data_IF_872479543009
#
_entry.id   IF_872479543009
#
_cell.length_a   1.000
_cell.length_b   1.000
_cell.length_c   1.000
_cell.angle_alpha   90.00
_cell.angle_beta   90.00
_cell.angle_gamma   90.00
#
_symmetry.space_group_name_H-M   'P 1'
#
loop_
_entity.id
_entity.type
_entity.pdbx_description
1 polymer ?
#
# COMPACT_ATOMS: atom_id res chain seq x y z
N UNK A 1 1.17 8.22 -21.17
CA UNK A 1 0.43 8.98 -19.99
C UNK A 1 1.81 9.45 -19.76
N UNK A 2 1.79 10.81 -19.57
CA UNK A 2 2.86 11.84 -19.41
C UNK A 2 3.07 12.44 -17.67
N UNK A 3 3.68 11.57 -16.82
CA UNK A 3 3.91 11.82 -15.70
C UNK A 3 4.33 13.34 -15.92
N UNK A 4 3.59 14.94 -15.27
CA UNK A 4 4.38 15.69 -14.77
C UNK A 4 4.72 15.58 -13.48
N UNK A 5 6.36 15.52 -13.26
CA UNK A 5 6.77 15.13 -11.65
C UNK A 5 6.69 16.92 -11.84
N UNK A 6 5.53 16.93 -10.52
CA UNK A 6 5.87 18.23 -9.93
C UNK A 6 6.31 18.42 -8.70
N UNK A 7 7.00 19.88 -8.29
CA UNK A 7 7.86 20.05 -6.88
C UNK A 7 7.10 19.77 -6.16
N UNK A 8 7.74 19.44 -5.13
CA UNK A 8 7.52 19.26 -3.79
C UNK A 8 6.57 20.13 -3.22
N UNK A 9 7.21 21.68 -3.50
CA UNK A 9 6.61 22.85 -2.95
C UNK A 9 5.31 22.69 -3.23
N UNK A 10 4.64 22.68 -4.60
CA UNK A 10 3.22 22.20 -5.28
C UNK A 10 2.26 21.06 -5.16
N UNK A 11 3.02 19.74 -4.10
CA UNK A 11 2.06 18.80 -4.11
C UNK A 11 1.31 18.90 -2.18
N UNK A 12 1.81 19.11 -1.52
CA UNK A 12 1.38 19.21 -0.34
C UNK A 12 -0.14 20.18 -0.35
N UNK A 13 -0.01 20.94 -1.49
CA UNK A 13 -0.85 22.05 -1.80
C UNK A 13 -0.81 22.26 -3.20
N UNK A 14 -1.57 21.78 -3.95
CA UNK A 14 -1.25 22.22 -5.31
C UNK A 14 -1.26 23.77 -5.60
N UNK A 15 -1.29 24.72 -4.05
CA UNK A 15 -0.97 26.31 -4.47
C UNK A 15 -1.92 26.86 -5.30
N UNK A 16 -2.98 26.15 -6.12
CA UNK A 16 -3.83 26.76 -6.89
C UNK A 16 -5.43 26.34 -6.64
N UNK A 17 -6.43 26.51 -7.37
CA UNK A 17 -7.75 25.82 -7.66
C UNK A 17 -7.59 25.27 -8.56
N UNK A 18 -7.89 23.58 -8.37
CA UNK A 18 -8.25 23.01 -9.82
C UNK A 18 -9.15 23.73 -11.11
N UNK A 19 -8.44 23.90 -12.32
CA UNK A 19 -8.89 24.20 -13.29
C UNK A 19 -10.47 22.82 -13.70
N UNK A 20 -11.57 23.61 -14.33
CA UNK A 20 -12.49 22.84 -14.85
C UNK A 20 -11.92 21.59 -15.81
N UNK A 21 -11.15 21.45 -16.68
CA UNK A 21 -10.16 20.58 -16.83
C UNK A 21 -9.49 20.24 -16.29
N UNK A 22 -8.86 20.16 -15.54
CA UNK A 22 -8.65 18.95 -14.48
C UNK A 22 -9.14 18.39 -13.41
N UNK A 23 -10.23 19.15 -12.83
CA UNK A 23 -11.58 18.56 -12.40
C UNK A 23 -12.06 17.25 -13.32
N UNK A 24 -12.18 17.65 -14.51
CA UNK A 24 -12.74 16.68 -15.57
C UNK A 24 -11.57 15.32 -15.64
N UNK A 25 -10.90 15.65 -15.73
CA UNK A 25 -9.24 14.70 -15.64
C UNK A 25 -9.59 13.87 -14.34
N UNK A 26 -9.42 14.40 -13.30
CA UNK A 26 -10.13 13.41 -12.01
C UNK A 26 -11.08 13.12 -11.62
N UNK A 27 -11.89 13.29 -12.39
CA UNK A 27 -13.56 12.55 -12.66
C UNK A 27 -13.47 11.21 -13.16
N UNK A 28 -12.95 11.51 -14.23
CA UNK A 28 -12.76 10.59 -15.39
C UNK A 28 -12.32 9.27 -14.89
N UNK A 29 -11.02 9.41 -13.99
CA UNK A 29 -10.19 8.24 -13.48
C UNK A 29 -10.97 8.07 -12.49
N UNK A 30 -11.96 8.62 -11.08
CA UNK A 30 -13.03 8.18 -10.72
C UNK A 30 -13.63 7.49 -11.22
N UNK A 31 -14.39 7.71 -12.43
CA UNK A 31 -15.13 6.78 -12.97
C UNK A 31 -15.09 5.81 -13.54
N UNK A 32 -13.68 6.22 -14.17
CA UNK A 32 -13.14 4.91 -14.83
C UNK A 32 -13.12 3.61 -13.28
N UNK A 33 -12.19 4.21 -12.28
CA UNK A 33 -12.73 3.23 -10.95
C UNK A 33 -13.76 2.59 -10.25
N UNK A 34 -14.99 3.19 -10.67
CA UNK A 34 -16.45 2.93 -10.44
C UNK A 34 -16.42 1.88 -11.64
N UNK A 35 -16.34 2.13 -12.98
CA UNK A 35 -16.48 0.81 -14.33
C UNK A 35 -15.59 -0.32 -13.90
N UNK A 36 -14.89 -0.34 -13.19
CA UNK A 36 -14.18 -1.49 -13.15
C UNK A 36 -14.82 -2.02 -11.97
N UNK A 37 -15.59 -1.87 -11.52
CA UNK A 37 -16.54 -2.18 -10.42
C UNK A 37 -17.87 -2.88 -10.59
N UNK A 38 -18.42 -3.70 -9.64
CA UNK A 38 -19.69 -4.29 -9.90
C UNK A 38 -20.81 -3.95 -8.73
N UNK A 39 -22.25 -4.33 -8.43
CA UNK A 39 -23.05 -4.43 -7.42
C UNK A 39 -23.75 -5.29 -8.06
N UNK A 40 -23.96 -6.65 -7.49
CA UNK A 40 -25.52 -7.53 -7.28
C UNK A 40 -25.28 -7.80 -8.96
N UNK A 41 -26.83 -7.25 -9.71
CA UNK A 41 -26.67 -7.92 -11.10
C UNK A 41 -26.41 -6.39 -11.94
N UNK A 42 -25.50 -5.51 -11.85
CA UNK A 42 -25.02 -4.69 -12.30
C UNK A 42 -23.25 -4.39 -12.46
N UNK A 43 -22.95 -4.70 -13.58
CA UNK A 43 -21.42 -4.86 -13.74
C UNK A 43 -21.47 -3.45 -14.14
N UNK A 44 -20.08 -2.70 -14.24
CA UNK A 44 -19.52 -1.49 -14.45
C UNK A 44 -20.54 -0.53 -14.14
N UNK A 45 -20.23 -0.19 -12.69
CA UNK A 45 -21.16 1.01 -12.10
C UNK A 45 -20.70 2.55 -12.55
N UNK A 46 -21.71 3.19 -12.92
CA UNK A 46 -21.81 4.69 -13.28
C UNK A 46 -21.81 5.39 -12.41
N UNK A 47 -20.51 6.37 -12.10
CA UNK A 47 -20.86 7.55 -11.15
C UNK A 47 -21.61 8.95 -12.15
N UNK A 48 -22.44 9.36 -11.20
CA UNK A 48 -23.26 11.43 -11.40
C UNK A 48 -22.44 12.08 -11.25
N UNK A 49 -22.36 13.21 -11.76
CA UNK A 49 -21.52 14.69 -11.94
C UNK A 49 -21.47 14.61 -10.47
N UNK A 50 -22.43 14.67 -9.18
CA UNK A 50 -22.83 14.60 -8.10
C UNK A 50 -22.20 13.62 -7.02
N UNK A 51 -21.90 12.93 -7.41
CA UNK A 51 -20.80 11.63 -6.87
C UNK A 51 -19.80 11.64 -6.60
N UNK A 52 -19.01 12.54 -7.47
CA UNK A 52 -17.51 13.52 -6.95
C UNK A 52 -17.52 14.49 -6.71
N UNK A 53 -17.04 14.19 -5.38
CA UNK A 53 -16.55 15.46 -4.55
C UNK A 53 -15.28 16.03 -4.66
N UNK A 54 -14.80 17.33 -4.64
CA UNK A 54 -13.56 17.37 -4.40
C UNK A 54 -13.21 17.92 -3.20
N UNK A 55 -11.98 17.41 -2.21
CA UNK A 55 -12.26 18.32 -1.07
C UNK A 55 -10.74 18.37 -0.40
N UNK A 56 -10.70 18.40 0.95
CA UNK A 56 -9.57 18.14 1.99
C UNK A 56 -9.24 17.50 2.75
N UNK A 57 -8.84 16.06 2.80
CA UNK A 57 -9.05 14.78 3.59
C UNK A 57 -7.44 14.92 4.39
N UNK A 58 -7.71 15.11 5.72
CA UNK A 58 -6.79 15.35 6.90
C UNK A 58 -6.45 13.70 7.84
N UNK A 59 -5.65 13.49 7.44
CA UNK A 59 -5.00 11.75 8.19
C UNK A 59 -5.17 12.19 9.06
N UNK A 60 -4.95 12.63 10.40
CA UNK A 60 -4.83 12.91 11.43
C UNK A 60 -5.76 12.58 12.43
N UNK A 61 -7.30 13.61 11.47
CA UNK A 61 -8.80 13.54 12.41
C UNK A 61 -9.33 12.63 11.18
N UNK A 62 -8.42 11.91 9.91
CA UNK A 62 -9.67 11.37 9.21
C UNK A 62 -11.12 11.79 9.16
N UNK A 63 -10.71 13.05 8.38
CA UNK A 63 -11.71 13.76 7.93
C UNK A 63 -11.87 14.62 6.31
N UNK A 64 -13.39 14.14 5.85
CA UNK A 64 -12.67 14.86 4.36
C UNK A 64 -14.04 16.18 4.77
N UNK A 65 -13.22 17.20 4.08
CA UNK A 65 -13.59 18.54 4.04
C UNK A 65 -13.63 18.88 2.69
N UNK A 66 -15.37 18.70 1.88
CA UNK A 66 -15.41 19.44 0.51
C UNK A 66 -14.91 20.89 0.40
N UNK A 67 -14.37 20.30 -0.98
CA UNK A 67 -13.47 22.03 -1.41
C UNK A 67 -12.88 21.95 -2.62
N UNK A 68 -13.29 22.77 -3.90
CA UNK A 68 -11.99 23.07 -4.92
C UNK A 68 -11.67 23.58 -4.81
N UNK A 69 -11.23 24.54 -3.74
CA UNK A 69 -9.71 25.43 -3.57
C UNK A 69 -8.57 24.48 -2.84
N UNK A 70 -7.87 24.65 -3.74
CA UNK A 70 -6.64 23.72 -3.30
C UNK A 70 -7.26 21.73 -2.36
N UNK A 71 -7.43 21.55 -3.26
CA UNK A 71 -8.44 20.13 -2.94
C UNK A 71 -6.91 19.10 -2.92
N UNK A 72 -6.87 18.36 -1.80
CA UNK A 72 -5.82 16.97 -1.86
C UNK A 72 -6.64 15.71 -1.98
N UNK A 73 -8.21 15.79 -2.41
CA UNK A 73 -8.51 14.42 -2.33
C UNK A 73 -9.97 14.72 -3.04
N UNK A 74 -10.18 13.76 -3.63
CA UNK A 74 -11.46 13.07 -4.21
C UNK A 74 -12.41 12.22 -3.27
N UNK A 75 -14.38 12.60 -3.20
CA UNK A 75 -14.50 11.09 -2.38
C UNK A 75 -15.77 11.16 -3.96
N UNK A 76 -15.61 9.91 -3.87
CA UNK A 76 -16.57 8.99 -4.54
C UNK A 76 -17.65 8.43 -4.06
N UNK A 77 -19.05 8.63 -4.66
CA UNK A 77 -20.13 7.63 -3.90
C UNK A 77 -20.61 6.85 -5.06
N UNK A 78 -20.38 5.37 -5.18
CA UNK A 78 -21.37 4.41 -5.64
C UNK A 78 -22.66 4.71 -5.01
N UNK A 79 -23.61 4.75 -6.08
CA UNK A 79 -25.56 4.39 -6.17
C UNK A 79 -26.02 3.51 -6.82
N UNK A 80 -26.91 2.55 -5.95
CA UNK A 80 -27.72 2.00 -6.48
C UNK A 80 -29.14 2.31 -6.13
N UNK A 81 -29.56 3.15 -7.05
CA UNK A 81 -31.31 3.43 -6.40
C UNK A 81 -32.12 4.34 -7.96
N UNK A 82 -32.82 4.52 -7.65
CA UNK A 82 -34.29 5.67 -8.83
C UNK A 82 -33.10 6.62 -9.69
N UNK A 83 -32.53 6.77 -9.58
CA UNK A 83 -31.46 7.91 -10.55
C UNK A 83 -29.98 7.29 -10.76
N UNK A 84 -29.51 6.01 -10.22
CA UNK A 84 -27.99 5.79 -10.75
C UNK A 84 -27.81 4.23 -10.52
N UNK A 85 -27.81 3.97 -11.80
CA UNK A 85 -27.40 1.90 -11.31
C UNK A 85 -28.58 1.19 -11.04
N UNK A 86 -30.11 1.63 -11.19
CA UNK A 86 -31.24 1.05 -10.31
C UNK A 86 -30.58 0.54 -9.05
N UNK A 87 -32.10 0.86 -8.50
CA UNK A 87 -32.39 0.02 -7.23
C UNK A 87 -31.87 -1.30 -7.62
N UNK A 88 -31.86 -2.37 -5.82
CA UNK A 88 -31.69 -4.03 -5.82
C UNK A 88 -32.85 -4.63 -5.74
N UNK A 89 -33.51 -5.28 -6.19
CA UNK A 89 -34.53 -5.86 -6.21
C UNK A 89 -34.70 -6.45 -4.66
N UNK A 90 -35.84 -6.75 -4.39
CA UNK A 90 -36.04 -7.37 -3.04
C UNK A 90 -36.35 -8.66 -3.22
N UNK A 91 -35.99 -9.71 -3.44
CA UNK A 91 -36.55 -11.11 -3.63
C UNK A 91 -37.55 -11.27 -2.26
N UNK A 92 -36.99 -11.46 -1.44
CA UNK A 92 -38.16 -11.90 -0.18
C UNK A 92 -38.84 -10.48 0.83
N UNK A 93 -38.54 -9.38 0.65
CA UNK A 93 -38.83 -8.73 0.98
C UNK A 93 -40.28 -7.62 0.18
N UNK A 94 -39.58 -8.62 -0.65
CA UNK A 94 -40.82 -8.32 -2.32
C UNK A 94 -41.97 -8.87 -2.09
N UNK A 95 -42.30 -9.91 -1.11
CA UNK A 95 -43.29 -10.84 -0.99
C UNK A 95 -44.14 -9.93 0.08
N UNK A 96 -43.31 -9.00 1.21
CA UNK A 96 -43.69 -8.68 2.17
C UNK A 96 -43.73 -6.66 1.46
N UNK A 97 -43.94 -6.80 0.16
CA UNK A 97 -44.43 -5.37 -0.29
C UNK A 97 -43.12 -4.03 -0.72
N UNK A 98 -42.10 -4.41 -0.22
CA UNK A 98 -40.93 -4.01 -0.91
C UNK A 98 -40.03 -4.44 -1.80
N UNK A 99 -40.15 -3.59 -3.16
CA UNK A 99 -40.00 -4.56 -3.88
C UNK A 99 -38.63 -4.02 -4.40
N UNK A 100 -37.80 -3.14 -3.60
CA UNK A 100 -36.54 -2.60 -4.11
C UNK A 100 -35.89 -1.89 -2.84
N UNK A 101 -34.72 -1.92 -2.90
CA UNK A 101 -33.82 -1.07 -1.84
C UNK A 101 -32.90 -0.57 -2.80
N UNK A 102 -32.59 1.14 -2.09
CA UNK A 102 -31.29 1.54 -2.59
C UNK A 102 -30.25 1.49 -1.64
N UNK A 103 -29.05 1.36 -2.32
CA UNK A 103 -27.61 1.09 -1.53
C UNK A 103 -26.84 1.95 -2.05
N UNK A 104 -25.90 2.73 -1.03
CA UNK A 104 -24.94 3.33 -1.83
C UNK A 104 -23.52 2.89 -1.15
N UNK A 105 -22.17 3.25 -1.18
CA UNK A 105 -21.23 3.21 -1.09
C UNK A 105 -19.78 4.37 -1.62
N UNK A 106 -19.34 5.06 -0.56
CA UNK A 106 -18.54 5.99 -0.67
C UNK A 106 -16.59 5.34 -0.35
N UNK A 107 -16.30 6.35 -1.53
CA UNK A 107 -14.59 6.22 -0.84
C UNK A 107 -13.88 7.71 -0.97
N UNK A 108 -12.93 7.59 -0.26
CA UNK A 108 -12.02 8.73 -0.67
C UNK A 108 -10.73 8.59 -0.99
N UNK A 109 -10.31 8.96 -2.06
CA UNK A 109 -8.62 8.65 -2.66
C UNK A 109 -8.11 10.06 -2.52
N UNK A 110 -7.29 10.49 -1.31
CA UNK A 110 -6.13 11.76 -1.17
C UNK A 110 -4.51 11.57 -1.79
N UNK A 111 -4.65 12.66 -2.25
CA UNK A 111 -3.18 12.96 -2.51
C UNK A 111 -2.44 12.64 -1.22
N UNK A 112 -1.89 11.57 -0.83
CA UNK A 112 -1.10 11.70 0.19
C UNK A 112 0.00 12.04 0.28
N UNK A 113 1.19 11.79 1.58
CA UNK A 113 2.52 12.06 1.17
C UNK A 113 2.67 10.28 0.01
N UNK A 114 3.66 10.59 -0.74
CA UNK A 114 4.44 9.20 -2.04
C UNK A 114 3.64 8.33 -1.15
N UNK A 115 3.70 7.34 -1.78
CA UNK A 115 3.16 5.78 -1.56
C UNK A 115 1.91 5.77 -0.98
N UNK A 116 1.04 5.89 -1.37
CA UNK A 116 -0.70 5.30 -0.99
C UNK A 116 -0.61 4.08 -0.98
N UNK A 117 -1.18 3.32 -0.49
CA UNK A 117 -1.85 1.99 -0.13
C UNK A 117 -1.27 1.39 -1.56
N UNK A 118 -0.50 -0.20 -0.51
CA UNK A 118 -0.04 -1.27 -1.45
C UNK A 118 -1.23 -2.41 -1.39
N UNK A 119 -1.64 -2.32 -2.83
CA UNK A 119 -2.22 -3.61 -2.96
C UNK A 119 -1.56 -5.02 -2.44
N UNK A 120 -2.49 -6.03 -2.37
CA UNK A 120 -2.21 -7.34 -1.68
C UNK A 120 -1.17 -7.65 -3.09
N UNK A 121 -0.20 -8.89 -2.45
CA UNK A 121 0.44 -9.18 -3.57
C UNK A 121 2.14 -8.34 -4.04
N UNK A 122 2.13 -7.18 -3.29
CA UNK A 122 2.86 -6.12 -3.91
C UNK A 122 4.08 -6.46 -3.45
N UNK A 123 4.25 -6.65 -2.01
CA UNK A 123 4.86 -6.63 -0.41
C UNK A 123 5.48 -8.17 -0.53
N UNK A 124 6.38 -8.39 -1.16
CA UNK A 124 6.91 -9.95 -1.82
C UNK A 124 8.15 -10.20 -1.22
N UNK A 125 8.61 -9.75 -0.26
CA UNK A 125 9.42 -9.87 1.22
C UNK A 125 8.97 -10.15 2.74
N UNK A 126 9.63 -11.14 3.20
CA UNK A 126 9.34 -11.76 4.21
C UNK A 126 9.76 -10.53 5.66
N UNK A 127 10.66 -9.32 5.18
CA UNK A 127 11.57 -8.53 6.19
C UNK A 127 11.29 -7.45 5.59
N UNK A 128 11.53 -6.57 7.05
CA UNK A 128 10.90 -5.33 7.22
C UNK A 128 11.62 -4.11 7.82
N UNK A 129 11.92 -2.98 7.63
CA UNK A 129 13.20 -2.10 8.33
C UNK A 129 12.05 -1.31 9.37
N UNK A 130 13.15 -0.85 9.89
CA UNK A 130 12.75 -0.02 11.40
C UNK A 130 12.50 1.36 10.90
N UNK A 131 11.36 2.20 11.39
CA UNK A 131 11.49 3.73 11.04
C UNK A 131 12.63 4.07 11.37
N UNK A 132 13.50 3.89 12.71
CA UNK A 132 14.38 4.71 13.20
C UNK A 132 15.34 4.73 11.78
N UNK A 133 15.52 3.57 11.43
CA UNK A 133 16.64 3.87 10.33
C UNK A 133 16.89 4.97 9.37
N UNK A 134 15.61 5.69 9.81
CA UNK A 134 15.42 7.04 8.76
C UNK A 134 15.62 8.30 9.46
N UNK A 135 15.53 8.02 10.74
CA UNK A 135 15.52 9.37 12.14
C UNK A 135 17.40 9.96 12.14
N UNK A 136 18.57 9.26 11.61
CA UNK A 136 19.89 9.42 12.34
C UNK A 136 20.42 10.16 10.69
N UNK A 137 19.84 10.96 9.89
CA UNK A 137 20.88 11.82 9.02
C UNK A 137 21.34 10.81 7.92
N UNK A 138 20.61 10.94 6.68
CA UNK A 138 20.93 10.95 5.56
C UNK A 138 21.84 9.58 4.75
N UNK A 139 20.92 8.34 4.36
CA UNK A 139 21.18 7.02 3.67
C UNK A 139 20.17 6.73 2.78
N UNK A 140 19.29 7.29 2.89
CA UNK A 140 18.93 6.86 1.05
C UNK A 140 20.02 6.49 0.32
N UNK A 141 19.56 5.76 -0.47
CA UNK A 141 20.59 5.24 -1.34
C UNK A 141 21.61 4.17 -0.29
N UNK A 142 21.98 3.58 0.72
CA UNK A 142 22.80 3.27 2.27
C UNK A 142 22.30 1.64 2.02
N UNK A 143 23.34 1.15 1.75
CA UNK A 143 23.51 -0.69 2.39
C UNK A 143 22.76 -1.17 3.43
N UNK A 144 21.46 -1.79 3.60
CA UNK A 144 21.00 -2.24 4.72
C UNK A 144 21.77 -3.91 4.92
N UNK A 145 21.86 -4.66 5.78
CA UNK A 145 21.52 -5.71 5.94
C UNK A 145 20.70 -6.27 7.17
N UNK A 146 20.19 -7.57 6.02
CA UNK A 146 18.61 -7.92 6.75
C UNK A 146 19.19 -8.39 7.65
N UNK A 147 19.89 -9.35 7.57
CA UNK A 147 20.78 -10.48 8.73
C UNK A 147 22.15 -10.32 9.21
N UNK A 148 22.17 -10.58 9.73
CA UNK A 148 22.23 -11.26 11.48
C UNK A 148 21.05 -9.70 11.53
N UNK A 149 19.88 -10.28 12.38
CA UNK A 149 18.75 -8.90 12.98
C UNK A 149 19.77 -8.42 14.13
N UNK A 150 19.40 -7.35 14.24
CA UNK A 150 19.82 -6.57 15.54
C UNK A 150 20.32 -4.99 15.51
N UNK A 151 21.16 -4.26 15.90
CA UNK A 151 21.67 -3.03 16.35
C UNK A 151 22.31 -2.73 14.96
N UNK A 152 22.86 -3.19 14.53
CA UNK A 152 23.53 -2.49 13.13
C UNK A 152 22.60 -2.94 11.92
N UNK A 153 21.27 -3.52 12.03
CA UNK A 153 20.80 -3.83 10.51
C UNK A 153 19.15 -3.29 10.89
N UNK A 154 18.63 -2.71 11.63
CA UNK A 154 16.84 -2.58 12.15
C UNK A 154 16.37 -3.10 11.37
N UNK A 155 16.15 -4.26 11.15
CA UNK A 155 15.46 -5.26 10.48
C UNK A 155 14.79 -6.17 11.32
N UNK A 156 13.77 -6.86 10.20
CA UNK A 156 13.46 -8.28 11.35
C UNK A 156 12.55 -8.42 10.41
N UNK A 157 12.00 -10.20 10.78
CA UNK A 157 11.49 -11.05 10.10
C UNK A 157 10.02 -10.62 10.55
N UNK A 158 9.22 -11.23 9.29
CA UNK A 158 7.63 -11.15 9.85
C UNK A 158 6.93 -12.38 9.13
N UNK A 159 5.53 -12.69 9.28
CA UNK A 159 5.11 -13.65 8.30
C UNK A 159 3.72 -12.97 7.94
N UNK A 160 4.02 -11.75 8.05
CA UNK A 160 3.02 -10.35 7.65
C UNK A 160 1.60 -10.45 8.29
N UNK A 161 0.55 -11.44 8.11
CA UNK A 161 -0.74 -11.44 8.77
C UNK A 161 -0.77 -12.33 9.13
N UNK A 162 -0.16 -13.84 9.10
CA UNK A 162 -0.20 -14.96 9.36
C UNK A 162 0.29 -15.51 11.05
N UNK A 163 -0.39 -16.15 11.86
CA UNK A 163 0.00 -16.46 12.80
C UNK A 163 -0.14 -18.06 13.02
N UNK A 164 1.00 -18.92 14.19
CA UNK A 164 1.65 -17.85 15.04
C UNK A 164 2.85 -17.46 13.98
N UNK A 165 3.50 -16.50 14.42
CA UNK A 165 4.73 -16.46 13.76
C UNK A 165 6.17 -16.83 14.83
N UNK A 166 6.31 -17.66 13.79
CA UNK A 166 7.37 -18.52 13.91
C UNK A 166 8.03 -18.91 12.75
N UNK A 167 9.24 -19.95 13.20
CA UNK A 167 10.36 -20.46 12.04
C UNK A 167 9.33 -20.95 10.93
N UNK A 168 8.42 -22.16 11.26
CA UNK A 168 7.77 -23.09 10.33
C UNK A 168 6.67 -22.26 9.57
N UNK A 169 5.96 -21.05 10.11
CA UNK A 169 5.05 -20.65 9.60
C UNK A 169 6.03 -19.29 8.52
N UNK A 170 7.30 -18.91 9.09
CA UNK A 170 7.76 -17.96 7.93
C UNK A 170 8.39 -18.95 6.60
N UNK A 171 8.50 -20.16 6.55
CA UNK A 171 9.06 -20.82 5.78
C UNK A 171 8.21 -21.02 4.65
N UNK A 172 6.57 -21.37 5.58
CA UNK A 172 5.87 -21.99 4.40
C UNK A 172 5.30 -20.79 3.64
N UNK A 173 5.43 -19.18 4.17
CA UNK A 173 5.07 -18.04 3.70
C UNK A 173 5.88 -17.62 2.81
N UNK A 174 7.44 -18.09 2.84
CA UNK A 174 8.32 -17.76 1.50
C UNK A 174 7.90 -18.89 0.34
N UNK A 175 7.98 -19.85 0.82
CA UNK A 175 7.57 -20.95 -0.27
C UNK A 175 6.16 -20.80 -1.27
N UNK A 176 5.15 -20.42 -0.08
CA UNK A 176 4.10 -19.72 -0.73
C UNK A 176 4.21 -18.63 -1.47
N UNK A 177 4.96 -17.42 -1.61
CA UNK A 177 5.26 -16.20 -2.08
C UNK A 177 6.13 -17.08 -3.75
N UNK A 178 6.96 -18.19 -3.32
CA UNK A 178 7.25 -18.70 -4.45
C UNK A 178 6.51 -19.59 -5.56
N UNK A 179 5.43 -20.28 -5.16
CA UNK A 179 4.74 -21.04 -5.95
C UNK A 179 3.39 -20.04 -6.12
N UNK A 180 3.33 -19.06 -5.43
CA UNK A 180 2.18 -18.38 -5.50
C UNK A 180 0.62 -18.87 -4.78
N UNK A 181 0.96 -19.46 -3.82
CA UNK A 181 0.09 -20.34 -2.83
C UNK A 181 -0.79 -18.99 -1.91
N UNK A 182 0.96 -18.21 -1.74
CA UNK A 182 0.45 -17.01 -0.75
C UNK A 182 0.66 -15.93 -1.54
N UNK A 183 -0.74 -14.84 -1.08
CA UNK A 183 -0.24 -13.64 -1.85
C UNK A 183 -0.13 -12.45 -0.26
N UNK A 184 0.65 -11.75 -0.41
CA UNK A 184 0.98 -10.74 0.94
C UNK A 184 0.05 -9.72 0.86
N UNK A 185 -0.60 -9.42 2.34
CA UNK A 185 -1.79 -8.46 1.82
C UNK A 185 -1.11 -6.99 2.10
N UNK A 186 -2.67 -6.63 1.48
CA UNK A 186 -2.17 -5.25 1.16
C UNK A 186 -1.49 -4.20 2.36
N UNK A 187 -0.76 -3.33 2.21
CA UNK A 187 -0.35 -2.38 3.30
C UNK A 187 -0.52 -1.09 3.39
N UNK A 188 -1.45 -0.53 4.38
CA UNK A 188 -2.32 0.49 4.53
C UNK A 188 -1.00 1.31 5.46
N UNK A 189 -0.58 2.53 5.67
CA UNK A 189 0.50 2.95 6.76
C UNK A 189 -0.20 3.35 7.86
N UNK A 190 -0.08 3.04 8.93
CA UNK A 190 -0.56 3.28 10.31
C UNK A 190 -1.80 2.27 10.51
N UNK A 191 -2.13 1.63 9.89
CA UNK A 191 -3.32 0.37 9.94
C UNK A 191 -2.70 -0.91 9.63
N UNK A 192 -2.25 -1.07 8.89
CA UNK A 192 -2.28 -2.70 9.00
C UNK A 192 -0.83 -2.91 9.56
N UNK A 193 -1.16 -3.86 10.10
CA UNK A 193 -0.29 -4.58 11.30
C UNK A 193 0.12 -6.33 10.61
N UNK A 194 2.14 -5.92 10.90
CA UNK A 194 2.06 -7.43 10.48
C UNK A 194 2.91 -8.78 11.83
N UNK A 195 2.96 -9.87 11.99
CA UNK A 195 3.38 -10.58 12.85
C UNK A 195 4.99 -10.94 12.82
N UNK A 196 5.45 -10.08 13.58
CA UNK A 196 7.55 -10.47 13.41
C UNK A 196 7.60 -11.56 14.64
N UNK A 197 8.53 -12.01 14.21
CA UNK A 197 9.24 -13.46 14.98
C UNK A 197 10.11 -13.74 15.78
N UNK A 198 10.89 -12.21 16.21
CA UNK A 198 11.35 -12.06 17.26
C UNK A 198 13.00 -12.36 17.27
N UNK A 199 13.37 -12.62 16.13
CA UNK A 199 15.09 -12.17 15.87
C UNK A 199 15.57 -13.26 14.48
N UNK A 200 16.95 -13.71 14.15
CA UNK A 200 16.75 -14.64 13.46
C UNK A 200 16.50 -15.51 13.05
N UNK A 201 16.09 -15.94 11.74
CA UNK A 201 15.37 -17.12 11.71
C UNK A 201 16.43 -18.21 10.32
N UNK A 202 17.07 -18.71 10.81
CA UNK A 202 18.37 -19.45 10.33
C UNK A 202 17.82 -20.34 9.47
N UNK A 203 17.02 -21.02 9.59
CA UNK A 203 16.12 -22.21 9.00
C UNK A 203 15.09 -21.96 7.99
N UNK A 204 15.09 -20.52 7.72
CA UNK A 204 14.47 -19.85 6.33
C UNK A 204 14.99 -19.52 5.23
N UNK A 205 16.46 -19.43 5.34
CA UNK A 205 17.50 -19.07 4.28
C UNK A 205 17.50 -19.63 3.12
N UNK A 206 17.24 -21.12 2.96
CA UNK A 206 17.25 -21.93 2.24
C UNK A 206 16.22 -21.66 0.74
N UNK A 207 14.54 -21.41 1.37
CA UNK A 207 13.78 -21.04 0.94
C UNK A 207 13.94 -19.82 0.53
N UNK A 208 14.29 -18.66 1.33
CA UNK A 208 14.52 -17.33 0.81
C UNK A 208 15.74 -16.95 -0.28
N UNK A 209 16.27 -18.34 -0.59
CA UNK A 209 17.82 -18.34 -1.37
C UNK A 209 16.90 -18.64 -2.82
N UNK A 210 16.00 -19.73 -2.79
CA UNK A 210 15.26 -19.93 -3.31
C UNK A 210 14.03 -19.35 -3.89
N UNK A 211 13.47 -18.53 -3.17
CA UNK A 211 12.51 -17.41 -3.67
C UNK A 211 13.62 -16.06 -4.08
N UNK A 212 14.92 -15.80 -3.60
CA UNK A 212 15.61 -15.04 -4.60
C UNK A 212 15.70 -15.23 -5.99
N UNK A 213 16.24 -16.84 -5.93
CA UNK A 213 16.66 -17.46 -7.53
C UNK A 213 16.04 -17.28 -8.74
N UNK A 214 14.43 -17.60 -7.99
CA UNK A 214 13.21 -17.13 -8.82
C UNK A 214 12.70 -15.83 -9.32
N UNK A 215 14.11 -14.53 -8.72
CA UNK A 215 12.63 -13.14 -8.34
C UNK A 215 13.69 -12.40 -9.19
N UNK A 216 15.29 -12.84 -8.68
CA UNK A 216 16.10 -11.77 -9.27
C UNK A 216 16.11 -11.75 -10.83
N UNK A 217 16.81 -10.43 -11.29
CA UNK A 217 16.70 -10.07 -12.66
C UNK A 217 18.55 -9.54 -12.88
N UNK A 218 18.63 -9.58 -14.29
CA UNK A 218 20.06 -9.24 -14.38
C UNK A 218 19.82 -7.71 -14.71
N UNK A 219 20.54 -6.78 -14.09
CA UNK A 219 20.60 -5.34 -14.12
C UNK A 219 21.45 -4.63 -14.98
N UNK A 220 21.75 -4.18 -16.35
CA UNK A 220 22.39 -3.82 -17.22
C UNK A 220 23.09 -2.84 -16.49
N UNK A 221 22.42 -2.05 -15.64
CA UNK A 221 23.09 -0.61 -15.13
C UNK A 221 23.85 -0.58 -14.35
N UNK A 222 23.96 -2.07 -13.48
CA UNK A 222 25.05 -1.91 -12.09
C UNK A 222 25.37 -3.30 -12.67
N UNK A 223 25.18 -4.32 -13.14
CA UNK A 223 26.16 -5.34 -14.05
C UNK A 223 26.15 -6.21 -13.20
N UNK A 224 25.18 -6.77 -12.42
CA UNK A 224 24.50 -7.59 -11.43
C UNK A 224 23.19 -7.99 -11.40
N UNK A 225 22.92 -9.48 -10.58
CA UNK A 225 21.22 -9.52 -10.28
C UNK A 225 20.77 -8.81 -9.11
N UNK A 226 19.69 -8.89 -9.29
CA UNK A 226 18.82 -7.48 -8.25
C UNK A 226 17.42 -7.98 -8.43
N UNK A 227 16.77 -7.64 -7.45
CA UNK A 227 15.43 -7.74 -7.36
C UNK A 227 14.70 -7.11 -6.38
N UNK A 228 13.87 -6.16 -7.17
CA UNK A 228 13.31 -5.07 -6.97
C UNK A 228 12.08 -5.44 -5.91
N UNK A 229 12.26 -4.96 -4.41
CA UNK A 229 10.99 -5.07 -3.55
C UNK A 229 10.20 -4.04 -3.07
N UNK A 230 9.04 -3.96 -2.35
CA UNK A 230 8.60 -3.06 -1.63
C UNK A 230 8.80 -2.96 -0.15
N UNK A 231 9.67 -2.86 0.42
CA UNK A 231 10.01 -3.13 1.81
C UNK A 231 9.57 -2.63 2.82
N UNK A 232 8.14 -2.95 3.98
CA UNK A 232 7.67 -2.51 4.88
C UNK A 232 8.90 -1.84 5.88
N UNK A 233 8.01 -0.89 6.20
CA UNK A 233 8.77 0.11 7.20
C UNK A 233 7.85 0.01 8.75
N UNK A 234 8.10 -0.95 9.62
CA UNK A 234 7.20 -0.91 10.90
C UNK A 234 7.50 0.31 11.99
N UNK A 235 6.97 0.54 12.70
CA UNK A 235 6.55 1.03 14.08
C UNK A 235 7.96 0.86 15.31
N UNK A 236 9.05 1.78 15.02
CA UNK A 236 9.96 1.56 16.15
C UNK A 236 9.12 1.34 17.67
N UNK A 237 9.49 0.75 18.56
CA UNK A 237 9.54 0.61 19.95
C UNK A 237 10.19 1.79 20.71
N UNK A 238 11.21 2.27 20.10
CA UNK A 238 11.84 3.38 20.76
C UNK A 238 12.60 3.92 19.74
N UNK A 239 12.62 5.69 19.79
CA UNK A 239 13.13 6.15 18.62
C UNK A 239 14.74 6.43 18.68
N UNK A 240 15.46 5.37 19.53
CA UNK A 240 17.23 5.26 19.49
C UNK A 240 17.64 3.72 19.36
N UNK A 241 16.88 2.51 19.24
CA UNK A 241 17.35 1.46 19.22
C UNK A 241 16.58 1.11 18.06
N UNK A 242 16.96 -0.14 17.19
CA UNK A 242 16.66 -0.92 16.12
C UNK A 242 16.92 -2.54 17.00
N UNK A 243 16.12 -2.79 17.96
CA UNK A 243 15.61 -4.16 18.57
C UNK A 243 15.03 -4.90 17.69
N UNK A 244 15.39 -6.02 17.96
CA UNK A 244 14.49 -7.34 17.05
C UNK A 244 12.85 -7.40 17.34
N UNK A 245 12.31 -6.80 16.27
CA UNK A 245 10.64 -6.71 16.87
C UNK A 245 10.24 -8.32 16.49
N UNK A 246 9.33 -8.39 17.39
CA UNK A 246 8.66 -9.63 18.24
C UNK A 246 6.67 -8.86 18.15
N UNK A 247 6.10 -9.79 17.70
CA UNK A 247 4.64 -10.00 18.00
C UNK A 247 3.76 -8.69 16.55
N UNK A 248 2.34 -8.57 17.21
CA UNK A 248 1.85 -7.38 16.09
C UNK A 248 2.34 -6.21 16.03
N UNK A 249 3.31 -5.36 14.82
CA UNK A 249 3.65 -4.82 14.67
C UNK A 249 3.05 -3.60 13.74
N UNK A 250 2.51 -2.41 14.00
CA UNK A 250 2.07 -1.37 12.96
C UNK A 250 3.06 -1.07 11.95
N UNK A 251 2.57 -1.35 10.58
CA UNK A 251 3.10 -0.96 9.23
C UNK A 251 2.95 0.58 9.44
N UNK A 252 4.21 1.26 9.54
CA UNK A 252 3.69 3.09 8.97
C UNK A 252 4.13 3.77 7.60
N UNK A 253 4.49 2.37 7.57
CA UNK A 253 5.36 2.69 5.71
C UNK A 253 5.60 1.83 5.03
N UNK A 254 6.49 1.86 3.34
CA UNK A 254 7.04 0.95 2.82
C UNK A 254 8.52 1.84 2.22
N UNK A 255 9.49 1.06 2.04
CA UNK A 255 10.77 1.66 1.32
C UNK A 255 11.09 0.70 0.24
N UNK A 256 11.13 1.04 -1.24
CA UNK A 256 11.70 0.63 -2.58
C UNK A 256 13.17 0.27 -1.51
N UNK A 257 13.57 -0.82 -2.19
CA UNK A 257 14.80 -1.00 -2.33
C UNK A 257 15.12 -2.66 -3.20
N UNK A 258 16.34 -2.86 -3.30
CA UNK A 258 17.11 -3.57 -4.04
C UNK A 258 17.97 -4.27 -3.97
N UNK A 259 17.45 -5.58 -3.27
CA UNK A 259 18.60 -6.83 -2.63
C UNK A 259 19.06 -7.19 -4.22
N UNK A 260 20.45 -7.35 -3.65
CA UNK A 260 21.86 -7.65 -4.22
C UNK A 260 22.16 -8.63 -4.36
N UNK A 261 21.75 -9.34 -2.84
CA UNK A 261 22.74 -10.42 -2.32
C UNK A 261 21.88 -11.38 -1.11
N UNK A 262 21.89 -12.35 -1.35
CA UNK A 262 21.01 -13.28 -0.17
C UNK A 262 22.02 -14.46 -0.38
N UNK A 263 22.57 -14.87 0.69
CA UNK A 263 23.53 -16.40 1.32
C UNK A 263 22.89 -16.44 2.84
N UNK A 264 23.18 -17.40 3.18
CA UNK A 264 23.11 -17.50 4.45
C UNK A 264 23.74 -16.69 6.03
N UNK A 265 22.64 -16.34 6.52
CA UNK A 265 23.03 -14.75 7.57
C UNK A 265 23.56 -14.15 6.72
N UNK A 266 23.80 -13.48 5.66
CA UNK A 266 23.32 -12.43 4.98
C UNK A 266 22.61 -11.81 3.55
N UNK A 267 21.73 -11.18 3.88
CA UNK A 267 20.55 -10.60 2.87
C UNK A 267 21.33 -9.33 2.75
N UNK A 268 21.51 -8.70 1.82
CA UNK A 268 21.47 -7.28 1.65
C UNK A 268 21.20 -6.34 0.21
N UNK A 269 20.41 -5.20 0.77
CA UNK A 269 19.87 -4.55 -0.28
C UNK A 269 20.06 -3.01 -0.01
N UNK A 270 19.93 -2.32 -1.16
CA UNK A 270 20.43 -0.98 -1.19
C UNK A 270 18.82 -0.11 -1.00
N UNK A 271 18.43 0.60 0.03
CA UNK A 271 17.09 1.18 -0.01
C UNK A 271 17.12 2.65 -0.73
N UNK A 272 16.36 2.56 -1.99
CA UNK A 272 16.18 3.83 -2.99
C UNK A 272 15.74 5.09 -1.94
N UNK A 273 16.62 6.35 -2.46
CA UNK A 273 15.95 7.42 -2.05
C UNK A 273 14.21 8.27 -2.15
N UNK A 274 13.87 7.49 -3.33
CA UNK A 274 12.55 7.86 -3.83
C UNK A 274 11.48 7.15 -3.18
N UNK A 275 11.73 6.45 -2.02
CA UNK A 275 11.35 4.82 -1.96
C UNK A 275 10.49 5.01 -0.61
N UNK A 276 11.44 5.62 0.88
CA UNK A 276 11.13 5.54 1.89
C UNK A 276 9.41 6.75 2.44
N UNK A 277 8.20 6.44 2.64
CA UNK A 277 7.00 6.58 3.09
C UNK A 277 6.90 6.07 4.61
N UNK A 278 6.26 7.20 5.36
CA UNK A 278 6.28 6.72 6.91
C UNK A 278 4.98 6.82 7.21
N UNK A 279 4.10 7.20 6.36
CA UNK A 279 2.60 7.58 6.55
C UNK A 279 2.35 9.12 7.21
N UNK A 280 3.59 9.46 7.72
CA UNK A 280 3.57 10.67 8.34
C UNK A 280 3.32 11.77 7.31
N UNK A 281 2.77 13.16 7.21
CA UNK A 281 2.63 14.41 6.45
C UNK A 281 4.28 14.93 6.85
N UNK A 282 5.08 14.57 6.13
CA UNK A 282 6.44 14.83 6.10
C UNK A 282 6.34 16.21 5.27
N UNK A 283 6.63 17.58 5.85
CA UNK A 283 6.61 18.38 4.45
C UNK A 283 7.40 18.52 3.84
N UNK A 284 8.82 17.69 3.96
CA UNK A 284 9.96 17.33 3.07
C UNK A 284 10.05 16.45 1.98
N UNK A 285 9.40 15.66 1.71
CA UNK A 285 8.82 14.25 0.89
C UNK A 285 7.87 14.34 -0.05
N UNK A 286 8.30 14.53 -1.23
CA UNK A 286 7.28 14.62 -2.61
C UNK A 286 6.57 13.36 -2.70
N UNK A 287 4.79 13.87 -2.85
CA UNK A 287 4.18 12.59 -3.11
C UNK A 287 4.27 12.24 -4.88
N UNK A 288 5.29 10.90 -5.12
CA UNK A 288 4.67 10.24 -6.05
C UNK A 288 3.65 9.46 -5.76
N UNK A 289 2.29 9.66 -6.68
CA UNK A 289 1.22 8.90 -6.65
C UNK A 289 1.54 7.23 -6.74
N UNK A 290 0.94 6.49 -6.46
CA UNK A 290 1.28 5.14 -6.17
C UNK A 290 1.08 4.88 -7.97
N UNK A 291 2.26 4.10 -8.36
CA UNK A 291 2.48 3.58 -9.83
C UNK A 291 1.42 3.50 -10.19
N UNK A 292 1.31 2.83 -11.42
CA UNK A 292 0.05 2.24 -12.04
C UNK A 292 -1.13 1.88 -11.29
N UNK A 293 -2.15 2.40 -11.02
CA UNK A 293 -3.31 1.52 -10.61
C UNK A 293 -3.93 0.70 -11.02
N UNK A 294 -3.50 -0.26 -11.37
CA UNK A 294 -3.76 -1.79 -11.34
C UNK A 294 -5.30 -1.82 -10.33
N UNK A 295 -6.43 -2.12 -10.99
CA UNK A 295 -7.40 -1.70 -10.08
C UNK A 295 -7.45 -2.77 -8.86
N UNK A 296 -7.18 -1.91 -7.60
CA UNK A 296 -7.18 -2.18 -6.19
C UNK A 296 -8.11 -3.87 -6.25
N UNK A 297 -7.61 -4.43 -5.94
CA UNK A 297 -7.68 -6.20 -5.95
C UNK A 297 -9.28 -6.32 -5.69
N UNK A 298 -9.79 -6.88 -6.18
CA UNK A 298 -10.99 -7.55 -5.68
C UNK A 298 -11.19 -8.22 -4.42
N UNK A 299 -11.58 -7.47 -3.55
CA UNK A 299 -11.67 -7.87 -2.10
C UNK A 299 -13.54 -8.50 -2.64
N UNK A 300 -13.49 -9.70 -1.44
CA UNK A 300 -14.76 -10.50 -1.69
C UNK A 300 -16.32 -9.83 -1.50
N UNK A 301 -17.40 -10.58 -2.33
CA UNK A 301 -18.92 -9.86 -2.16
C UNK A 301 -18.94 -8.81 -0.25
N UNK A 302 -19.97 -7.91 -0.84
CA UNK A 302 -20.95 -7.79 0.27
C UNK A 302 -21.72 -9.59 0.17
N UNK A 303 -21.72 -9.65 1.52
CA UNK A 303 -21.85 -10.95 1.93
C UNK A 303 -23.79 -10.55 2.10
N UNK A 304 -24.10 -11.60 1.21
CA UNK A 304 -25.59 -11.87 1.51
C UNK A 304 -26.13 -11.71 3.09
#
# INVERSE_FOLDING_TARGET
VTYLTLPIAEQQDMGRALTGNEQSQVTAQATAAAFANSASDVSNLSLSQGDVEFGVWNFNSQTFNPTVNRPNAIRATARRDGAANGAIPTFFAGMLGVSTMNVSASSIAALGTSGGPVPPGVADVPFAISSNWFNGVANCDGGIQFSPTGANGCAGWHVFDQSPANANTLRNTIVGLNDGSYQSPGIIPGQTQFMFTGGEVSSAFNDLIDLWNAKKEWSNDSGRYEWDINLPVYQASSPSSCDNPSGSITIVGYAKAVITKVKKNDIQAEVKCDGFFDGTPNPNQAGGGAGSLQPLSVYPGLVS
#
